data_IF_306092438288
#
_entry.id   IF_306092438288
#
_cell.length_a   1.000
_cell.length_b   1.000
_cell.length_c   1.000
_cell.angle_alpha   90.00
_cell.angle_beta   90.00
_cell.angle_gamma   90.00
#
_symmetry.space_group_name_H-M   'P 1'
#
loop_
_entity.id
_entity.type
_entity.pdbx_description
1 polymer ?
#
# COMPACT_ATOMS: atom_id res chain seq x y z
N UNK A 1 -9.77 -13.70 2.48
CA UNK A 1 -10.66 -13.30 1.18
C UNK A 1 -12.10 -12.81 1.18
N UNK A 2 -12.35 -11.28 1.93
CA UNK A 2 -13.73 -10.91 1.73
C UNK A 2 -14.17 -10.12 1.60
N UNK A 3 -13.50 -9.65 0.43
CA UNK A 3 -13.16 -8.73 -0.86
C UNK A 3 -14.10 -9.21 -1.44
N UNK A 4 -14.32 -10.28 -2.27
CA UNK A 4 -15.27 -10.79 -2.97
C UNK A 4 -16.16 -11.22 -2.80
N UNK A 5 -16.63 -11.62 -1.79
CA UNK A 5 -17.72 -12.17 -1.35
C UNK A 5 -18.94 -11.49 -1.38
N UNK A 6 -20.29 -11.88 -1.93
CA UNK A 6 -21.61 -11.15 -2.11
C UNK A 6 -22.43 -12.17 -1.41
N UNK A 7 -23.06 -11.11 -0.53
CA UNK A 7 -23.91 -11.76 0.59
C UNK A 7 -25.38 -10.83 0.74
N UNK A 8 -25.55 -10.40 -0.57
CA UNK A 8 -26.92 -10.09 -0.78
C UNK A 8 -28.33 -10.64 -0.01
N UNK A 9 -28.56 -10.04 0.74
CA UNK A 9 -29.96 -10.12 1.64
C UNK A 9 -29.88 -11.55 2.08
N UNK A 10 -28.82 -12.36 2.74
CA UNK A 10 -28.14 -13.50 3.41
C UNK A 10 -28.51 -13.18 4.90
N UNK A 11 -29.20 -13.79 5.49
CA UNK A 11 -29.17 -13.52 7.24
C UNK A 11 -27.54 -14.75 7.19
N UNK A 12 -26.53 -13.81 8.04
CA UNK A 12 -25.05 -14.28 8.49
C UNK A 12 -25.44 -14.52 10.19
N UNK A 13 -25.46 -15.52 10.14
CA UNK A 13 -24.98 -16.13 12.03
C UNK A 13 -23.40 -15.36 12.40
N UNK A 14 -23.51 -14.43 13.18
CA UNK A 14 -22.20 -14.22 13.68
C UNK A 14 -22.07 -14.35 15.04
N UNK A 15 -20.98 -15.66 15.48
CA UNK A 15 -20.39 -15.84 16.65
C UNK A 15 -19.76 -15.35 17.71
N UNK A 16 -20.10 -15.29 18.55
CA UNK A 16 -19.29 -14.12 19.28
C UNK A 16 -19.69 -12.58 20.02
N UNK A 17 -18.88 -11.55 20.79
CA UNK A 17 -19.34 -10.63 21.60
C UNK A 17 -19.58 -9.54 20.73
N UNK A 18 -20.14 -8.30 20.62
CA UNK A 18 -20.59 -7.50 20.23
C UNK A 18 -18.63 -6.62 19.66
N UNK A 19 -18.17 -6.63 20.74
CA UNK A 19 -16.87 -5.88 20.33
C UNK A 19 -15.78 -6.81 19.80
N UNK A 20 -15.74 -8.24 19.96
CA UNK A 20 -14.91 -9.06 19.16
C UNK A 20 -15.37 -9.62 17.75
N UNK A 21 -16.31 -9.19 17.56
CA UNK A 21 -17.09 -9.57 16.01
C UNK A 21 -17.44 -8.15 15.24
N UNK A 22 -16.63 -7.24 15.93
CA UNK A 22 -17.13 -5.81 15.04
C UNK A 22 -16.65 -5.88 13.63
N UNK A 23 -15.21 -6.47 13.51
CA UNK A 23 -14.75 -6.29 12.05
C UNK A 23 -15.54 -7.27 10.99
N UNK A 24 -15.28 -8.59 11.46
CA UNK A 24 -16.71 -9.27 10.92
C UNK A 24 -17.78 -8.91 10.41
N UNK A 25 -18.67 -8.38 11.25
CA UNK A 25 -20.12 -8.10 11.08
C UNK A 25 -19.99 -6.58 10.25
N UNK A 26 -19.11 -5.78 10.11
CA UNK A 26 -18.60 -4.75 8.92
C UNK A 26 -18.35 -5.44 7.99
N UNK A 27 -17.53 -6.48 7.63
CA UNK A 27 -17.58 -7.30 6.30
C UNK A 27 -18.58 -7.82 5.92
N UNK A 28 -19.43 -8.52 6.58
CA UNK A 28 -20.79 -8.93 6.29
C UNK A 28 -21.61 -7.96 5.72
N UNK A 29 -21.59 -6.82 6.71
CA UNK A 29 -22.56 -5.83 6.08
C UNK A 29 -22.21 -4.80 4.87
N UNK A 30 -21.22 -4.96 4.63
CA UNK A 30 -20.57 -4.45 3.42
C UNK A 30 -20.49 -5.12 2.35
N UNK A 31 -20.81 -6.87 2.29
CA UNK A 31 -21.32 -7.57 1.30
C UNK A 31 -22.40 -7.73 1.07
N UNK A 32 -23.36 -6.92 1.99
CA UNK A 32 -24.72 -6.67 1.39
C UNK A 32 -25.48 -8.01 2.61
N UNK A 33 -24.89 -8.74 3.68
CA UNK A 33 -25.40 -10.19 4.38
C UNK A 33 -25.80 -8.83 5.65
N UNK A 34 -26.88 -9.54 5.91
CA UNK A 34 -27.97 -8.86 7.06
C UNK A 34 -27.28 -9.94 8.38
N UNK A 35 -26.70 -9.17 9.18
CA UNK A 35 -25.50 -10.04 10.60
C UNK A 35 -27.43 -10.36 11.57
N UNK A 36 -26.83 -11.42 12.48
CA UNK A 36 -27.42 -12.40 13.07
C UNK A 36 -26.25 -12.17 14.46
N UNK A 37 -25.84 -11.17 15.32
CA UNK A 37 -25.00 -11.10 16.36
C UNK A 37 -25.57 -12.23 17.53
N UNK A 38 -25.39 -13.22 17.98
CA UNK A 38 -25.17 -14.06 19.29
C UNK A 38 -24.04 -14.55 19.72
N UNK A 39 -24.67 -15.25 20.90
CA UNK A 39 -23.59 -16.33 21.64
C UNK A 39 -23.65 -17.29 21.37
N UNK A 40 -22.28 -17.83 21.86
CA UNK A 40 -22.44 -19.44 21.46
C UNK A 40 -23.33 -20.61 21.73
N UNK A 41 -24.02 -19.97 22.68
CA UNK A 41 -24.94 -21.20 23.35
C UNK A 41 -26.25 -21.10 22.51
N UNK A 42 -26.88 -19.37 22.11
CA UNK A 42 -27.76 -19.53 21.49
C UNK A 42 -27.56 -19.95 19.88
N UNK A 43 -26.21 -20.00 19.31
CA UNK A 43 -25.51 -20.51 18.06
C UNK A 43 -26.46 -21.50 17.77
N UNK A 44 -25.63 -22.21 19.00
CA UNK A 44 -26.26 -24.18 18.88
C UNK A 44 -27.60 -24.01 18.92
N UNK A 45 -28.23 -23.32 19.73
CA UNK A 45 -29.96 -22.90 19.80
C UNK A 45 -30.58 -22.69 18.34
N UNK A 46 -30.09 -22.08 17.53
CA UNK A 46 -30.68 -21.88 16.38
C UNK A 46 -30.33 -22.54 15.21
N UNK A 47 -28.89 -23.04 15.17
CA UNK A 47 -28.26 -24.42 14.34
C UNK A 47 -28.86 -25.52 14.58
N UNK A 48 -29.81 -25.89 15.55
CA UNK A 48 -30.53 -27.20 16.09
C UNK A 48 -32.36 -26.75 15.20
N UNK A 49 -32.57 -25.45 15.51
CA UNK A 49 -33.91 -24.97 15.28
C UNK A 49 -34.49 -24.89 13.42
N UNK A 50 -34.93 -25.78 12.98
CA UNK A 50 -35.38 -25.89 11.62
C UNK A 50 -35.52 -25.43 10.93
N UNK A 51 -36.26 -23.82 11.64
CA UNK A 51 -37.38 -23.27 10.72
C UNK A 51 -36.82 -21.92 10.17
N UNK A 52 -35.33 -21.06 11.07
CA UNK A 52 -34.66 -19.96 10.52
C UNK A 52 -33.74 -20.52 9.13
N UNK A 53 -34.10 -19.11 8.43
CA UNK A 53 -33.15 -19.33 7.40
C UNK A 53 -31.67 -18.76 7.62
N UNK A 54 -30.81 -19.07 7.60
CA UNK A 54 -29.64 -19.15 7.62
C UNK A 54 -28.62 -19.28 6.82
N UNK A 55 -28.12 -18.35 6.00
CA UNK A 55 -26.72 -18.50 5.15
C UNK A 55 -25.68 -18.48 5.25
N UNK A 56 -25.15 -18.47 6.44
CA UNK A 56 -23.59 -18.37 6.60
C UNK A 56 -23.62 -18.20 7.46
N UNK A 57 -22.90 -19.40 8.35
CA UNK A 57 -22.06 -19.15 10.05
C UNK A 57 -20.88 -18.38 10.15
N UNK A 58 -20.90 -17.32 11.07
CA UNK A 58 -18.75 -17.21 11.10
C UNK A 58 -19.09 -17.14 12.41
N UNK A 59 -17.90 -17.92 12.64
CA UNK A 59 -17.56 -18.27 13.72
C UNK A 59 -16.02 -17.95 14.59
N UNK A 60 -16.35 -16.55 15.42
CA UNK A 60 -15.17 -15.70 15.92
C UNK A 60 -15.19 -16.12 17.23
N UNK A 61 -15.77 -16.30 18.41
CA UNK A 61 -15.58 -16.19 19.59
C UNK A 61 -16.55 -17.27 20.32
N UNK A 62 -16.24 -18.23 21.69
CA UNK A 62 -16.94 -19.25 22.09
C UNK A 62 -16.13 -20.30 22.04
N UNK A 63 -16.38 -20.97 23.20
CA UNK A 63 -15.62 -22.39 23.44
C UNK A 63 -15.47 -23.26 22.20
N UNK A 64 -14.43 -24.12 22.46
CA UNK A 64 -13.70 -25.04 21.55
C UNK A 64 -15.16 -26.12 20.75
N UNK A 65 -16.05 -26.49 22.08
CA UNK A 65 -16.45 -27.59 21.89
C UNK A 65 -17.38 -27.15 21.38
N UNK A 66 -17.96 -25.97 21.62
CA UNK A 66 -19.89 -25.21 21.58
C UNK A 66 -19.20 -25.00 19.46
N UNK A 67 -17.77 -24.76 19.47
CA UNK A 67 -17.75 -24.40 17.86
C UNK A 67 -17.52 -25.67 16.93
N UNK A 68 -16.96 -26.71 17.44
CA UNK A 68 -17.23 -28.07 17.09
C UNK A 68 -18.86 -28.20 16.56
N UNK A 69 -19.84 -28.31 17.93
CA UNK A 69 -20.77 -28.63 18.04
C UNK A 69 -21.87 -28.31 17.30
N UNK A 70 -21.56 -26.84 17.07
CA UNK A 70 -21.91 -25.92 15.37
C UNK A 70 -21.74 -26.11 14.53
N UNK A 71 -20.15 -26.53 14.07
CA UNK A 71 -19.87 -27.36 12.53
C UNK A 71 -20.68 -28.33 12.49
N UNK A 72 -21.09 -29.22 13.53
CA UNK A 72 -21.68 -30.69 12.73
C UNK A 72 -22.99 -30.26 12.70
N UNK A 73 -23.62 -29.30 13.56
CA UNK A 73 -25.57 -29.14 13.37
C UNK A 73 -25.40 -28.26 11.97
N UNK A 74 -24.61 -27.46 11.59
CA UNK A 74 -24.44 -26.46 10.03
C UNK A 74 -24.07 -27.93 8.92
N UNK A 75 -23.54 -28.59 9.20
CA UNK A 75 -22.89 -29.34 7.97
C UNK A 75 -24.68 -30.56 8.35
N UNK A 76 -25.48 -31.18 8.65
CA UNK A 76 -26.44 -31.55 8.77
C UNK A 76 -27.36 -30.83 8.27
N UNK A 77 -27.49 -29.53 8.53
CA UNK A 77 -28.26 -28.16 7.35
C UNK A 77 -27.49 -27.62 5.88
N UNK A 78 -26.29 -28.53 5.93
CA UNK A 78 -25.58 -28.06 4.44
C UNK A 78 -25.80 -26.52 4.54
N UNK A 79 -25.12 -26.21 5.67
CA UNK A 79 -25.12 -24.54 5.72
C UNK A 79 -23.48 -24.62 5.66
N UNK A 80 -22.71 -23.34 5.12
CA UNK A 80 -21.48 -23.03 5.01
C UNK A 80 -21.08 -22.07 6.41
N UNK A 81 -19.84 -22.77 6.96
CA UNK A 81 -19.50 -22.12 8.08
C UNK A 81 -17.65 -21.72 8.11
N UNK A 82 -17.37 -20.27 8.54
CA UNK A 82 -16.27 -20.31 8.47
C UNK A 82 -15.65 -19.93 9.74
N UNK A 83 -14.73 -19.31 10.19
CA UNK A 83 -14.09 -18.91 11.57
C UNK A 83 -13.33 -17.79 10.92
N UNK A 84 -13.10 -16.60 12.03
CA UNK A 84 -12.33 -15.52 11.88
C UNK A 84 -11.77 -15.52 13.13
N UNK A 85 -10.97 -14.69 13.12
CA UNK A 85 -10.68 -14.06 14.59
C UNK A 85 -10.70 -13.04 15.14
N UNK A 86 -11.07 -13.21 16.67
CA UNK A 86 -11.89 -11.71 17.68
C UNK A 86 -11.08 -10.45 17.17
N UNK A 87 -11.68 -9.71 17.38
CA UNK A 87 -10.85 -8.46 17.12
C UNK A 87 -10.01 -8.16 18.84
N UNK A 88 -9.24 -7.94 19.02
CA UNK A 88 -8.33 -7.60 20.04
C UNK A 88 -8.83 -6.23 20.79
N UNK A 89 -8.70 -6.39 22.10
CA UNK A 89 -9.15 -5.22 23.05
C UNK A 89 -8.03 -4.30 23.03
N UNK A 90 -6.43 -4.59 23.10
CA UNK A 90 -5.35 -4.14 23.03
C UNK A 90 -5.46 -3.87 21.61
N UNK A 91 -5.05 -2.38 21.49
CA UNK A 91 -4.92 -1.79 19.86
C UNK A 91 -3.52 -1.74 19.42
N UNK A 92 -3.47 -1.37 17.73
CA UNK A 92 -2.42 -2.00 17.30
C UNK A 92 -2.11 -1.11 16.23
N UNK A 93 -0.95 -1.04 15.67
CA UNK A 93 -0.58 -0.17 14.18
C UNK A 93 -0.07 -1.37 13.81
N UNK A 94 -0.77 -0.77 12.31
CA UNK A 94 -0.14 -2.07 11.30
C UNK A 94 0.63 -0.71 10.25
N UNK A 95 1.67 -0.42 9.72
CA UNK A 95 1.89 0.42 8.55
C UNK A 95 1.97 -0.32 7.78
N UNK A 96 1.73 -0.31 6.75
CA UNK A 96 1.06 -0.85 4.94
C UNK A 96 1.62 0.18 4.17
N UNK A 97 2.73 -0.87 3.48
CA UNK A 97 3.20 -0.02 2.03
C UNK A 97 2.48 -0.11 1.02
N UNK A 98 1.78 0.57 0.65
CA UNK A 98 0.23 0.89 -0.69
C UNK A 98 0.89 0.30 -2.48
N UNK A 99 2.31 0.36 -2.31
CA UNK A 99 2.62 0.47 -3.64
C UNK A 99 2.27 1.57 -4.65
N UNK A 100 2.79 1.54 -5.78
CA UNK A 100 3.33 2.97 -6.85
C UNK A 100 1.54 3.32 -6.97
N UNK A 101 0.55 2.78 -6.78
CA UNK A 101 -0.28 3.56 -7.08
C UNK A 101 -1.95 2.29 -7.27
N UNK A 102 -1.44 1.47 -7.83
CA UNK A 102 -2.46 0.58 -8.41
C UNK A 102 -2.96 -0.83 -7.51
N UNK A 103 -4.32 -1.27 -7.03
CA UNK A 103 -4.51 -1.92 -6.26
C UNK A 103 -4.28 -3.50 -6.01
N UNK A 104 -3.47 -3.73 -7.54
CA UNK A 104 -3.09 -5.15 -8.08
C UNK A 104 -1.31 -5.34 -7.32
N UNK A 105 -0.89 -4.08 -6.94
CA UNK A 105 0.35 -4.06 -6.73
C UNK A 105 0.47 -3.96 -4.59
N UNK A 106 -0.61 -3.85 -4.27
CA UNK A 106 -0.57 -4.20 -2.88
C UNK A 106 -0.44 -5.44 -2.58
N UNK A 107 0.64 -5.76 -1.50
CA UNK A 107 1.13 -7.12 -0.73
C UNK A 107 -0.41 -7.75 -0.28
N UNK A 108 -0.97 -8.71 -0.36
CA UNK A 108 -1.49 -9.54 0.08
C UNK A 108 -1.79 -9.62 1.77
N UNK A 109 -0.17 -9.18 2.50
CA UNK A 109 -0.64 -8.89 3.37
C UNK A 109 -1.11 -7.74 3.52
N UNK A 110 -0.80 -6.41 3.42
CA UNK A 110 -1.14 -5.59 3.23
C UNK A 110 -2.82 -5.13 3.09
N UNK A 111 -3.40 -5.61 2.08
CA UNK A 111 -4.85 -6.17 2.07
C UNK A 111 -5.32 -6.61 2.97
N UNK A 112 -5.02 -8.15 3.60
CA UNK A 112 -5.60 -8.72 4.78
C UNK A 112 -5.45 -7.12 6.21
N UNK A 113 -4.22 -6.93 6.19
CA UNK A 113 -4.15 -5.93 7.17
C UNK A 113 -5.41 -4.45 7.12
N UNK A 114 -5.68 -4.14 5.74
CA UNK A 114 -6.78 -3.51 5.71
C UNK A 114 -8.02 -3.72 5.49
N UNK A 115 -8.59 -4.60 5.30
CA UNK A 115 -9.90 -5.56 5.65
C UNK A 115 -10.18 -5.99 7.41
N UNK A 116 -9.00 -6.01 8.04
CA UNK A 116 -9.05 -5.72 9.63
C UNK A 116 -8.86 -4.80 10.13
N UNK A 117 -9.03 -3.48 9.71
CA UNK A 117 -8.59 -2.27 10.00
C UNK A 117 -9.96 -2.00 10.80
N UNK A 118 -9.74 -0.96 11.81
CA UNK A 118 -10.69 -0.39 12.69
C UNK A 118 -10.71 1.14 12.40
N UNK A 119 -9.18 1.61 11.92
CA UNK A 119 -8.90 3.14 11.26
C UNK A 119 -7.84 2.74 10.60
N UNK A 120 -8.32 3.81 9.22
CA UNK A 120 -7.03 3.95 7.96
C UNK A 120 -6.85 4.88 8.15
N UNK A 121 -5.28 5.45 8.60
CA UNK A 121 -4.70 6.73 8.10
C UNK A 121 -4.40 6.32 6.82
N UNK A 122 -4.34 7.51 5.92
CA UNK A 122 -3.98 7.28 4.29
C UNK A 122 -3.53 8.49 3.83
N UNK A 123 -2.73 8.47 2.74
CA UNK A 123 -2.07 9.59 2.13
C UNK A 123 -2.43 9.41 0.27
N UNK A 124 -2.13 10.39 -0.06
CA UNK A 124 -2.46 10.36 -1.64
C UNK A 124 -1.33 9.50 -2.46
N UNK A 125 -0.37 8.66 -2.38
CA UNK A 125 0.46 7.94 -2.92
C UNK A 125 0.17 6.49 -2.87
N UNK A 126 -0.67 6.46 -2.46
CA UNK A 126 -1.72 5.04 -2.34
C UNK A 126 -3.12 4.60 -2.89
N UNK A 127 -3.17 3.06 -3.50
CA UNK A 127 -4.78 3.34 -3.71
C UNK A 127 -5.96 3.56 -3.49
N UNK A 128 -6.02 4.93 -3.14
CA UNK A 128 -7.25 5.89 -2.71
C UNK A 128 -8.80 5.22 -3.59
N UNK A 129 -8.56 4.63 -4.96
CA UNK A 129 -10.00 4.39 -5.15
C UNK A 129 -10.60 3.20 -4.72
N UNK A 130 -10.07 2.62 -4.73
CA UNK A 130 -10.45 1.01 -3.86
C UNK A 130 -10.44 0.89 -1.94
N UNK A 131 -9.96 2.04 -1.89
CA UNK A 131 -9.88 1.93 -0.08
C UNK A 131 -11.26 1.75 0.82
N UNK A 132 -12.08 2.27 0.42
CA UNK A 132 -13.60 1.84 1.06
C UNK A 132 -13.83 0.06 1.03
N UNK A 133 -13.52 -0.13 -0.46
CA UNK A 133 -13.97 -1.56 -0.79
C UNK A 133 -12.85 -2.90 0.28
N UNK A 134 -11.24 -2.09 0.53
CA UNK A 134 -10.53 -2.96 0.70
C UNK A 134 -10.60 -2.84 2.40
N UNK A 135 -11.27 -1.65 3.12
CA UNK A 135 -11.11 -1.19 4.50
C UNK A 135 -12.74 -0.86 4.65
N UNK A 136 -13.72 -1.92 4.52
CA UNK A 136 -15.09 -1.45 4.60
C UNK A 136 -15.74 -1.12 6.07
N UNK A 137 -15.07 -1.20 7.00
CA UNK A 137 -15.22 -1.49 8.49
C UNK A 137 -14.65 -0.33 9.31
N UNK A 138 -13.40 0.42 8.66
CA UNK A 138 -12.82 1.67 8.50
C UNK A 138 -13.23 2.69 8.52
N UNK A 139 -12.66 3.60 9.43
CA UNK A 139 -12.47 4.87 9.68
C UNK A 139 -11.78 5.43 8.68
N UNK A 140 -12.03 6.13 7.48
CA UNK A 140 -10.82 6.29 6.56
C UNK A 140 -10.91 7.98 7.00
N UNK A 141 -9.48 8.39 7.16
CA UNK A 141 -8.53 9.69 7.23
C UNK A 141 -7.75 9.38 6.48
N UNK A 142 -7.65 10.79 5.92
CA UNK A 142 -6.95 11.79 4.75
C UNK A 142 -5.84 12.45 5.65
N UNK A 143 -4.32 11.90 5.84
CA UNK A 143 -3.66 12.89 6.39
C UNK A 143 -2.42 13.46 5.76
N UNK A 144 -2.68 13.31 3.74
CA UNK A 144 -2.37 13.82 2.73
C UNK A 144 -2.31 15.36 2.97
N UNK A 145 -1.97 16.08 1.83
CA UNK A 145 -1.93 17.37 1.03
C UNK A 145 -3.42 17.22 0.63
N UNK A 146 -4.06 18.24 1.04
CA UNK A 146 -5.93 18.36 0.60
C UNK A 146 -5.57 19.84 -0.18
N UNK A 147 -6.10 20.16 -1.31
CA UNK A 147 -5.57 21.31 -2.22
C UNK A 147 -6.30 22.37 -1.26
N UNK A 148 -5.59 23.41 -0.66
CA UNK A 148 -5.80 24.52 -0.12
C UNK A 148 -5.79 24.15 1.61
N UNK A 149 -4.88 22.85 2.05
CA UNK A 149 -5.07 22.69 3.17
C UNK A 149 -3.29 23.06 3.77
N UNK A 150 -3.06 23.19 4.62
CA UNK A 150 -1.81 22.80 5.19
C UNK A 150 -1.41 20.89 5.74
N UNK A 151 -0.49 20.98 5.40
CA UNK A 151 -0.35 19.43 5.24
C UNK A 151 -0.50 19.03 6.93
N UNK A 152 -0.89 18.09 7.06
CA UNK A 152 -1.01 17.33 8.69
C UNK A 152 0.76 17.33 9.10
N UNK A 153 1.27 17.93 10.12
CA UNK A 153 2.53 17.91 10.23
C UNK A 153 2.91 16.71 11.38
N UNK A 154 3.97 15.77 10.64
CA UNK A 154 4.28 14.09 11.02
C UNK A 154 3.99 13.88 12.41
N UNK A 155 4.13 15.14 13.81
CA UNK A 155 4.13 15.12 15.00
C UNK A 155 2.30 14.64 15.33
N UNK A 156 1.64 14.97 15.11
CA UNK A 156 -0.23 14.88 14.92
C UNK A 156 -0.44 13.61 14.28
N UNK A 157 0.40 13.47 12.63
CA UNK A 157 -0.20 11.89 12.42
C UNK A 157 0.38 10.60 13.43
N UNK A 158 1.44 11.12 14.27
CA UNK A 158 2.21 9.99 15.10
C UNK A 158 1.04 10.13 16.67
N UNK A 159 0.62 11.32 16.74
CA UNK A 159 -0.29 11.38 17.88
C UNK A 159 -1.64 10.47 17.86
N UNK A 160 -2.42 10.57 16.13
CA UNK A 160 -3.42 9.81 15.86
C UNK A 160 -3.52 8.73 15.65
N UNK A 161 -2.30 7.94 14.94
CA UNK A 161 -2.14 6.33 15.36
C UNK A 161 -2.00 6.15 16.77
N UNK A 162 -1.13 6.66 17.68
CA UNK A 162 -1.08 6.39 19.20
C UNK A 162 -2.89 6.43 19.89
N UNK A 163 -3.51 7.32 19.51
CA UNK A 163 -4.53 8.26 20.05
C UNK A 163 -5.38 6.45 19.88
N UNK A 164 -5.46 6.33 18.30
CA UNK A 164 -6.95 5.33 18.01
C UNK A 164 -6.28 4.37 18.44
N UNK A 165 -4.99 3.74 17.99
CA UNK A 165 -4.40 2.08 19.07
C UNK A 165 -4.28 2.01 20.46
N UNK A 166 -4.41 3.56 21.60
CA UNK A 166 -5.12 3.73 23.00
C UNK A 166 -6.59 2.78 23.13
N UNK A 167 -7.06 3.77 22.29
CA UNK A 167 -8.86 2.90 22.17
C UNK A 167 -8.65 2.07 21.96
N UNK A 168 -7.87 0.91 21.52
CA UNK A 168 -8.42 0.00 21.31
C UNK A 168 -8.31 -0.38 19.58
N UNK A 169 -8.15 0.28 18.54
CA UNK A 169 -8.43 -0.03 17.26
C UNK A 169 -6.95 -0.51 16.66
N UNK A 170 -7.63 -1.33 15.80
CA UNK A 170 -6.66 -1.83 15.36
C UNK A 170 -6.27 -0.72 13.74
N UNK A 171 -5.19 0.12 13.69
CA UNK A 171 -4.90 1.50 12.82
C UNK A 171 -3.86 0.44 12.01
N UNK A 172 -4.46 0.89 10.58
CA UNK A 172 -3.75 0.82 9.61
C UNK A 172 -3.03 2.10 8.95
N UNK A 173 -2.06 2.56 9.18
CA UNK A 173 -1.25 3.80 8.66
C UNK A 173 -1.01 3.16 6.90
N UNK A 174 -1.62 3.87 5.77
CA UNK A 174 -0.81 3.22 4.26
C UNK A 174 -0.69 4.46 3.83
N UNK A 175 0.74 4.24 3.31
CA UNK A 175 1.32 4.80 2.72
C UNK A 175 2.09 4.36 1.50
N UNK A 176 2.42 5.23 0.58
CA UNK A 176 2.58 5.57 -0.71
C UNK A 176 3.60 4.44 -1.07
N UNK A 177 4.11 3.88 -1.91
CA UNK A 177 5.19 2.37 -2.53
C UNK A 177 5.38 1.68 -0.94
N UNK A 178 6.66 2.01 -0.54
CA UNK A 178 7.17 1.06 0.83
C UNK A 178 7.35 1.69 2.19
N UNK A 179 6.69 1.49 3.38
CA UNK A 179 6.87 2.54 4.65
C UNK A 179 8.38 2.85 5.01
N UNK A 180 9.51 2.39 4.62
CA UNK A 180 10.73 2.67 4.45
C UNK A 180 11.66 3.30 3.82
N UNK A 181 10.87 3.40 2.49
CA UNK A 181 11.78 3.94 1.39
C UNK A 181 11.08 5.49 1.24
N UNK A 182 12.22 6.29 1.98
CA UNK A 182 11.49 7.45 1.80
C UNK A 182 10.27 7.96 2.82
N UNK A 183 9.58 7.28 3.04
CA UNK A 183 7.94 7.16 4.07
C UNK A 183 8.08 7.99 4.91
N UNK A 184 8.78 7.92 5.73
CA UNK A 184 9.06 7.91 7.10
C UNK A 184 8.45 6.83 8.36
N UNK A 185 8.29 5.88 7.70
CA UNK A 185 7.38 4.94 8.60
C UNK A 185 8.31 4.62 9.64
N UNK A 186 9.71 5.12 9.60
CA UNK A 186 10.80 3.94 11.29
C UNK A 186 10.48 5.49 12.24
N UNK A 187 10.17 6.99 11.93
CA UNK A 187 9.62 7.88 12.38
C UNK A 187 8.39 7.40 13.38
N UNK A 188 7.34 7.17 12.80
CA UNK A 188 5.98 6.30 13.40
C UNK A 188 6.52 5.54 14.31
N UNK A 189 6.78 4.92 13.73
CA UNK A 189 7.20 3.23 14.53
C UNK A 189 7.73 3.20 15.87
N UNK A 190 9.05 4.69 15.74
CA UNK A 190 9.72 4.55 16.83
C UNK A 190 8.55 5.50 17.82
N UNK A 191 7.40 6.82 17.24
CA UNK A 191 7.01 7.63 18.00
C UNK A 191 5.58 5.75 19.01
N UNK A 192 5.15 5.38 18.14
CA UNK A 192 4.47 4.07 18.50
C UNK A 192 4.97 3.24 20.05
N UNK A 193 5.93 3.25 19.44
CA UNK A 193 7.15 2.03 20.59
C UNK A 193 7.45 3.24 21.56
N UNK A 194 7.50 4.30 21.64
CA UNK A 194 8.10 4.82 23.11
C UNK A 194 6.26 5.47 23.52
N UNK A 195 5.17 4.96 22.60
CA UNK A 195 4.01 5.40 23.51
C UNK A 195 3.17 4.08 24.31
N UNK A 196 4.01 2.32 24.06
CA UNK A 196 3.79 1.81 24.28
C UNK A 196 2.62 0.71 23.72
N UNK A 197 2.87 1.22 21.73
CA UNK A 197 2.06 0.82 21.48
C UNK A 197 2.02 -0.38 20.51
N UNK A 198 2.16 -1.18 20.24
CA UNK A 198 2.31 -2.75 19.49
C UNK A 198 2.38 -2.31 17.83
N UNK A 199 3.48 -2.50 17.01
CA UNK A 199 3.56 -1.98 15.72
C UNK A 199 3.78 -3.17 14.55
N UNK A 200 3.27 -3.21 13.76
CA UNK A 200 3.36 -4.55 12.52
C UNK A 200 4.02 -3.23 11.11
N UNK A 201 5.40 -3.88 10.67
CA UNK A 201 5.66 -2.88 8.86
C UNK A 201 5.37 -3.99 8.38
N UNK A 202 4.38 -4.31 6.96
CA UNK A 202 3.86 -4.85 5.77
C UNK A 202 4.83 -3.90 5.00
N UNK A 203 5.85 -4.23 4.18
CA UNK A 203 6.46 -3.85 3.10
C UNK A 203 5.62 -4.17 1.81
N UNK A 204 6.07 -2.32 1.22
CA UNK A 204 5.02 -2.30 0.04
C UNK A 204 6.04 -2.44 -1.48
N UNK A 205 5.71 -2.66 -2.79
CA UNK A 205 6.62 -2.53 -3.91
C UNK A 205 6.91 -0.61 -4.06
N UNK A 206 8.16 -0.82 -3.87
CA UNK A 206 8.58 0.74 -3.96
C UNK A 206 8.66 1.32 -5.46
N UNK A 207 8.32 2.37 -5.22
CA UNK A 207 8.03 3.33 -6.74
C UNK A 207 9.42 3.69 -7.10
N UNK A 208 10.41 3.37 -7.02
CA UNK A 208 11.69 3.47 -7.17
C UNK A 208 12.32 2.54 -8.18
N UNK A 209 11.61 1.04 -7.88
CA UNK A 209 11.27 0.14 -8.59
C UNK A 209 10.82 -0.23 -9.52
N UNK A 210 9.55 -0.10 -9.26
CA UNK A 210 8.41 -0.60 -10.05
C UNK A 210 7.56 0.31 -11.05
N UNK A 211 7.91 1.76 -11.17
CA UNK A 211 7.97 2.55 -11.71
C UNK A 211 8.72 2.55 -13.03
N UNK A 212 9.99 2.54 -12.76
CA UNK A 212 10.99 2.43 -13.95
C UNK A 212 10.39 1.05 -14.55
N UNK A 213 10.31 0.23 -14.24
CA UNK A 213 9.61 -1.20 -14.60
C UNK A 213 8.51 -1.11 -15.72
N UNK A 214 7.81 -0.13 -15.11
CA UNK A 214 6.01 0.07 -15.82
C UNK A 214 6.44 0.55 -17.25
N UNK A 215 7.77 1.53 -17.33
CA UNK A 215 7.75 2.63 -18.64
C UNK A 215 9.35 1.50 -19.34
N UNK A 216 9.24 -0.01 -19.11
CA UNK A 216 10.33 -0.56 -19.63
C UNK A 216 11.52 -0.50 -19.05
N UNK A 217 11.64 0.46 -18.05
CA UNK A 217 13.08 0.29 -17.61
C UNK A 217 13.79 -0.60 -16.36
N UNK A 218 14.88 -1.45 -17.03
CA UNK A 218 15.11 -2.14 -15.42
C UNK A 218 15.77 -1.47 -14.71
N UNK A 219 15.70 -1.15 -13.41
CA UNK A 219 16.54 -0.33 -12.22
C UNK A 219 18.11 -1.38 -12.51
N UNK A 220 18.50 -2.16 -12.75
CA UNK A 220 19.68 -3.36 -12.98
C UNK A 220 19.80 -3.41 -14.48
N UNK A 221 20.81 -3.96 -14.93
CA UNK A 221 21.02 -4.96 -16.48
C UNK A 221 22.44 -5.42 -16.12
N UNK A 222 22.95 -6.54 -16.25
CA UNK A 222 23.87 -7.12 -16.67
C UNK A 222 24.59 -6.81 -17.65
N UNK A 223 25.29 -6.15 -17.66
CA UNK A 223 26.95 -5.46 -18.18
C UNK A 223 26.64 -3.82 -18.62
N UNK A 224 25.20 -3.71 -18.37
CA UNK A 224 24.81 -1.80 -17.91
C UNK A 224 25.32 -1.70 -16.84
N UNK A 225 24.71 -2.39 -15.59
CA UNK A 225 24.55 -1.51 -14.35
C UNK A 225 25.12 -2.79 -13.26
N UNK A 226 25.83 -2.53 -12.09
CA UNK A 226 25.99 -3.41 -11.34
C UNK A 226 25.32 -2.66 -9.42
N UNK A 227 24.91 -1.75 -9.47
CA UNK A 227 25.07 -0.73 -8.51
C UNK A 227 23.69 0.00 -9.00
N UNK A 228 22.68 -0.11 -8.00
CA UNK A 228 21.57 1.15 -7.91
C UNK A 228 21.84 1.38 -6.27
N UNK A 229 21.25 3.35 -6.79
CA UNK A 229 21.50 4.50 -6.00
C UNK A 229 20.54 4.87 -5.60
N UNK A 230 19.27 4.31 -4.79
CA UNK A 230 18.25 5.81 -4.58
C UNK A 230 18.06 6.65 -3.72
N UNK A 231 17.96 7.64 -3.71
CA UNK A 231 17.95 9.11 -3.28
C UNK A 231 16.59 9.89 -3.50
N UNK A 232 16.52 10.58 -2.62
CA UNK A 232 15.67 11.42 -2.36
C UNK A 232 16.22 12.91 -2.84
N UNK A 233 15.49 13.61 -4.05
CA UNK A 233 15.81 15.05 -4.53
C UNK A 233 15.00 15.90 -4.18
N UNK A 234 14.22 15.93 -2.83
CA UNK A 234 13.49 16.61 -2.03
C UNK A 234 14.07 18.07 -2.02
N UNK A 235 15.47 18.10 -1.60
CA UNK A 235 16.37 19.10 -1.71
C UNK A 235 17.36 19.06 -2.09
N UNK A 236 18.30 20.38 -2.89
CA UNK A 236 19.31 19.59 -3.74
C UNK A 236 20.53 19.16 -2.96
N UNK A 237 21.40 18.14 -3.41
CA UNK A 237 22.34 17.78 -2.99
C UNK A 237 23.32 18.71 -2.75
N UNK A 238 24.39 18.66 -1.70
CA UNK A 238 25.82 19.45 -1.82
C UNK A 238 26.77 18.64 -2.90
N UNK A 239 27.89 19.74 -3.25
CA UNK A 239 29.05 19.26 -3.93
C UNK A 239 29.62 18.16 -3.87
N UNK A 240 29.77 17.60 -2.76
CA UNK A 240 30.60 16.34 -2.35
C UNK A 240 29.63 15.11 -2.76
N UNK A 241 28.35 15.23 -2.67
CA UNK A 241 27.70 14.31 -3.08
C UNK A 241 27.18 14.15 -4.35
N UNK A 242 27.08 15.35 -5.29
CA UNK A 242 27.36 14.78 -6.75
C UNK A 242 28.43 14.20 -7.12
N UNK A 243 29.39 14.49 -6.60
CA UNK A 243 30.87 13.79 -6.73
C UNK A 243 30.64 11.78 -6.39
N UNK A 244 29.82 12.50 -5.10
CA UNK A 244 29.38 10.31 -4.65
C UNK A 244 28.70 10.02 -5.42
N UNK A 245 27.56 10.46 -6.19
CA UNK A 245 26.39 9.72 -6.61
C UNK A 245 27.28 9.79 -8.33
N UNK A 246 28.10 10.18 -8.77
CA UNK A 246 28.97 9.98 -9.84
C UNK A 246 29.67 8.72 -9.61
N UNK A 247 30.65 8.91 -8.77
CA UNK A 247 31.60 7.89 -8.71
C UNK A 247 31.31 6.77 -7.88
N UNK A 248 30.05 6.13 -7.36
CA UNK A 248 29.68 4.94 -7.26
C UNK A 248 29.08 4.20 -8.64
N UNK A 249 28.50 5.17 -9.51
CA UNK A 249 28.10 4.68 -11.14
C UNK A 249 27.06 3.87 -11.15
N UNK A 250 26.87 3.29 -12.65
CA UNK A 250 25.65 2.34 -12.49
C UNK A 250 24.05 3.02 -12.60
N UNK A 251 22.86 2.43 -11.86
CA UNK A 251 21.89 3.41 -11.87
C UNK A 251 21.29 4.40 -10.74
N UNK A 252 21.34 5.65 -10.90
CA UNK A 252 20.61 6.23 -9.94
C UNK A 252 19.15 6.56 -10.07
N UNK A 253 18.53 6.33 -9.44
CA UNK A 253 16.74 7.17 -9.28
C UNK A 253 16.72 7.82 -8.00
N UNK A 254 16.32 8.44 -8.12
CA UNK A 254 15.99 9.78 -7.53
C UNK A 254 14.28 9.70 -7.46
N UNK A 255 13.56 10.18 -6.22
CA UNK A 255 12.22 10.02 -5.70
C UNK A 255 12.31 11.73 -5.33
N UNK A 256 11.17 11.84 -5.48
CA UNK A 256 11.01 13.12 -5.05
C UNK A 256 11.65 14.80 -5.91
N UNK A 257 12.79 14.47 -6.61
CA UNK A 257 13.17 14.88 -7.61
C UNK A 257 12.88 16.44 -8.45
N UNK A 258 11.29 16.31 -9.25
CA UNK A 258 11.02 17.41 -9.80
C UNK A 258 11.43 18.99 -9.56
N UNK A 259 11.09 19.13 -8.86
CA UNK A 259 11.04 20.51 -8.35
C UNK A 259 13.14 20.53 -8.31
N UNK A 260 13.69 19.83 -8.12
CA UNK A 260 14.93 20.20 -7.75
C UNK A 260 15.90 19.62 -9.33
N UNK A 261 15.42 18.92 -10.09
CA UNK A 261 15.47 17.98 -11.05
C UNK A 261 16.96 18.72 -12.12
N UNK A 262 16.80 20.10 -12.78
CA UNK A 262 17.71 21.39 -13.17
C UNK A 262 19.25 21.07 -12.25
N UNK A 263 18.83 21.83 -11.18
CA UNK A 263 20.40 21.74 -10.23
C UNK A 263 20.78 20.23 -9.92
N UNK A 264 20.24 19.27 -10.02
CA UNK A 264 20.96 17.91 -9.95
C UNK A 264 21.52 17.62 -11.01
N UNK A 265 20.78 17.72 -12.31
CA UNK A 265 21.56 17.40 -13.53
C UNK A 265 22.74 18.34 -13.55
N UNK A 266 22.77 19.59 -13.56
CA UNK A 266 23.70 20.42 -13.47
C UNK A 266 24.69 19.97 -12.14
N UNK A 267 24.39 19.51 -11.28
CA UNK A 267 25.58 19.22 -10.42
C UNK A 267 26.11 18.05 -10.56
N UNK A 268 25.38 17.24 -11.13
CA UNK A 268 26.23 15.71 -11.92
C UNK A 268 26.98 16.20 -13.20
N UNK A 269 27.01 16.97 -13.84
CA UNK A 269 27.87 17.57 -15.03
C UNK A 269 29.05 17.93 -14.37
N UNK A 270 28.73 19.25 -13.36
CA UNK A 270 30.02 19.64 -12.58
C UNK A 270 30.77 18.42 -12.02
N UNK A 271 30.41 17.76 -11.25
CA UNK A 271 30.90 16.70 -10.68
C UNK A 271 31.92 15.33 -11.98
N UNK A 272 31.56 15.38 -13.22
CA UNK A 272 32.20 15.27 -14.47
C UNK A 272 31.33 13.97 -14.76
N UNK A 273 29.75 14.01 -14.56
CA UNK A 273 28.75 13.18 -15.15
C UNK A 273 29.00 13.74 -16.93
N UNK A 274 29.02 12.17 -17.78
CA UNK A 274 28.70 12.61 -19.18
C UNK A 274 27.73 13.40 -19.63
N UNK A 275 27.79 14.31 -20.69
CA UNK A 275 26.75 14.94 -20.84
C UNK A 275 25.29 14.13 -21.63
N UNK A 276 25.78 13.20 -22.49
CA UNK A 276 24.87 12.11 -23.21
C UNK A 276 24.43 11.11 -21.99
N UNK A 277 24.54 11.12 -20.62
CA UNK A 277 23.92 9.85 -19.95
C UNK A 277 22.46 9.97 -19.84
N UNK A 278 21.89 9.13 -20.50
CA UNK A 278 20.67 8.81 -20.32
C UNK A 278 19.88 9.05 -19.39
N UNK A 279 19.01 9.86 -19.47
CA UNK A 279 17.91 10.38 -18.26
C UNK A 279 16.22 9.75 -18.62
N UNK A 280 15.49 9.44 -17.95
CA UNK A 280 14.06 8.89 -17.96
C UNK A 280 13.19 9.76 -17.11
N UNK A 281 12.38 10.59 -17.25
CA UNK A 281 11.37 10.82 -15.89
C UNK A 281 9.97 9.66 -16.28
N UNK A 282 9.60 9.23 -15.50
CA UNK A 282 8.57 8.59 -15.38
C UNK A 282 7.68 9.02 -14.67
N UNK A 283 6.15 9.98 -14.70
CA UNK A 283 5.15 10.99 -13.90
C UNK A 283 4.32 9.80 -14.21
N UNK A 284 3.40 9.91 -12.83
CA UNK A 284 1.71 9.30 -12.23
C UNK A 284 1.97 7.52 -12.96
N UNK A 285 3.22 6.43 -12.21
CA UNK A 285 3.81 5.60 -12.70
C UNK A 285 2.35 4.52 -12.26
N UNK A 286 1.96 3.35 -13.00
CA UNK A 286 0.88 3.27 -12.85
C UNK A 286 -0.31 3.61 -12.60
N UNK A 287 -0.39 4.94 -12.73
CA UNK A 287 -1.74 6.02 -12.44
C UNK A 287 -2.13 6.25 -13.91
N UNK A 288 -3.53 6.34 -13.70
CA UNK A 288 -3.87 7.05 -15.47
C UNK A 288 -2.56 8.15 -15.62
N UNK A 289 -3.26 8.30 -16.97
CA UNK A 289 -2.54 9.22 -17.42
C UNK A 289 -0.34 8.88 -17.42
N UNK A 290 -0.05 7.93 -17.05
CA UNK A 290 1.59 7.89 -16.69
C UNK A 290 2.12 8.36 -18.34
N UNK A 291 3.26 9.24 -18.18
CA UNK A 291 3.74 9.63 -18.69
C UNK A 291 5.18 9.47 -18.61
N UNK A 292 5.97 8.96 -19.67
CA UNK A 292 7.49 8.67 -19.68
C UNK A 292 8.18 9.36 -20.71
N UNK A 293 9.01 10.55 -20.23
CA UNK A 293 10.01 11.21 -21.07
C UNK A 293 11.32 10.70 -21.01
N UNK A 294 11.76 10.49 -22.09
CA UNK A 294 13.82 10.51 -22.18
C UNK A 294 14.44 10.81 -23.24
N UNK A 295 15.54 11.48 -22.02
CA UNK A 295 16.27 12.62 -22.87
C UNK A 295 18.00 11.94 -22.14
N UNK A 296 19.06 12.91 -22.31
CA UNK A 296 20.13 13.14 -21.58
C UNK A 296 20.16 14.34 -20.41
N UNK A 297 21.52 13.98 -19.27
CA UNK A 297 21.62 14.86 -18.41
C UNK A 297 21.85 16.47 -18.66
N UNK A 298 22.99 16.16 -19.94
CA UNK A 298 22.96 17.77 -20.63
C UNK A 298 21.61 18.73 -21.47
N UNK A 299 20.83 17.81 -21.87
CA UNK A 299 19.51 17.77 -22.30
C UNK A 299 18.38 18.74 -21.26
N UNK A 300 18.51 17.89 -20.16
CA UNK A 300 17.62 18.87 -19.44
C UNK A 300 18.08 20.29 -18.84
N UNK A 301 19.29 20.19 -18.77
CA UNK A 301 19.96 21.56 -18.18
C UNK A 301 20.07 22.80 -19.81
N UNK A 302 20.03 22.10 -20.77
CA UNK A 302 19.59 23.23 -21.72
C UNK A 302 18.40 23.43 -22.21
N UNK A 303 17.10 22.67 -21.67
CA UNK A 303 15.72 22.96 -21.65
C UNK A 303 15.60 24.13 -20.80
N UNK A 304 16.23 24.03 -19.38
CA UNK A 304 16.12 25.21 -18.66
C UNK A 304 14.66 23.90 -17.48
N UNK A 305 15.06 22.10 -17.86
CA UNK A 305 14.07 21.28 -16.99
C UNK A 305 13.51 20.53 -18.28
N UNK A 306 12.33 19.62 -17.75
CA UNK A 306 11.05 19.03 -18.22
C UNK A 306 10.03 19.92 -18.09
N UNK A 307 9.69 20.08 -19.46
CA UNK A 307 8.11 21.04 -19.90
C UNK A 307 7.36 19.95 -19.33
N UNK A 308 5.97 21.29 -18.06
CA UNK A 308 5.01 20.39 -17.69
C UNK A 308 5.54 19.07 -16.62
N UNK A 309 6.51 18.99 -16.40
CA UNK A 309 6.53 17.97 -15.16
C UNK A 309 6.20 17.73 -14.18
N UNK A 310 5.08 17.16 -13.51
CA UNK A 310 4.36 17.11 -12.58
C UNK A 310 4.85 15.85 -11.55
N UNK A 311 5.06 16.16 -10.48
CA UNK A 311 4.51 14.97 -9.30
C UNK A 311 3.11 14.14 -9.13
N UNK A 312 3.35 12.81 -8.77
CA UNK A 312 4.37 11.69 -8.43
C UNK A 312 5.19 11.94 -9.29
N UNK A 313 6.85 11.64 -9.90
CA UNK A 313 7.48 11.12 -10.54
C UNK A 313 8.60 10.16 -10.22
N UNK A 314 9.14 9.45 -10.87
CA UNK A 314 10.27 9.08 -10.34
C UNK A 314 11.53 9.18 -11.63
N UNK A 315 12.84 10.00 -11.45
CA UNK A 315 14.25 9.97 -12.41
C UNK A 315 14.97 9.11 -12.10
N UNK A 316 15.42 8.80 -13.35
CA UNK A 316 16.18 7.58 -13.25
C UNK A 316 17.41 7.94 -14.24
N UNK A 317 18.59 7.73 -13.70
CA UNK A 317 19.69 8.36 -14.87
C UNK A 317 20.81 6.75 -14.83
N UNK A 318 21.32 6.43 -16.22
CA UNK A 318 21.82 5.53 -16.52
C UNK A 318 22.12 4.91 -17.44
N UNK A 319 22.58 3.96 -17.87
CA UNK A 319 22.80 3.10 -19.57
C UNK A 319 21.13 2.35 -19.68
N UNK A 320 20.95 2.01 -18.24
CA UNK A 320 19.34 1.40 -18.46
C UNK A 320 18.42 1.75 -18.91
N UNK A 321 18.42 2.96 -18.97
CA UNK A 321 17.19 4.03 -19.82
C UNK A 321 16.91 3.80 -20.95
N UNK A 322 18.27 3.25 -21.96
CA UNK A 322 18.50 3.05 -23.70
C UNK A 322 17.85 1.44 -23.86
N UNK A 323 17.57 0.64 -22.34
CA UNK A 323 16.44 -0.50 -23.02
C UNK A 323 14.89 -0.28 -22.83
N UNK A 324 14.59 1.14 -22.35
CA UNK A 324 12.81 1.45 -22.74
C UNK A 324 12.76 1.46 -24.17
N UNK A 325 13.46 1.57 -25.27
CA UNK A 325 13.44 1.67 -26.41
C UNK A 325 13.27 0.21 -27.21
N UNK A 326 13.62 -0.95 -26.41
CA UNK A 326 13.87 -1.80 -27.01
C UNK A 326 12.55 -2.59 -26.25
N UNK A 327 11.94 -2.82 -28.20
CA UNK A 327 10.79 -4.02 -27.93
C UNK A 327 10.30 -5.18 -27.54
N UNK A 328 11.35 -5.21 -26.31
CA UNK A 328 11.02 -6.14 -25.52
C UNK A 328 10.23 -6.70 -24.82
N UNK A 329 9.84 -5.27 -23.80
CA UNK A 329 8.25 -5.09 -22.92
C UNK A 329 7.19 -5.13 -23.38
N UNK A 330 6.55 -5.43 -24.60
CA UNK A 330 5.61 -5.01 -25.35
C UNK A 330 5.43 -6.85 -25.63
N UNK A 331 6.18 -7.52 -25.44
CA UNK A 331 6.28 -9.15 -25.72
C UNK A 331 6.14 -9.93 -24.62
N UNK A 332 6.66 -9.11 -23.29
CA UNK A 332 6.38 -9.49 -21.76
C UNK A 332 5.15 -8.81 -21.57
N UNK A 333 4.65 -8.23 -21.94
CA UNK A 333 3.22 -7.68 -21.57
C UNK A 333 2.44 -8.69 -22.33
N UNK A 334 2.63 -8.61 -23.63
CA UNK A 334 1.44 -9.82 -24.42
C UNK A 334 1.67 -11.19 -23.72
N UNK A 335 2.70 -11.67 -22.89
CA UNK A 335 2.81 -13.10 -22.24
C UNK A 335 1.63 -13.04 -21.29
N UNK A 336 1.94 -11.79 -20.15
CA UNK A 336 1.18 -11.90 -19.52
C UNK A 336 -0.69 -11.58 -19.79
N UNK A 337 -0.94 -11.17 -20.76
CA UNK A 337 -1.92 -10.73 -21.03
C UNK A 337 -2.83 -11.88 -21.80
N UNK A 338 -2.16 -12.65 -22.58
CA UNK A 338 -2.21 -14.14 -23.25
C UNK A 338 -2.06 -15.21 -22.16
N UNK A 339 -1.85 -15.04 -21.47
CA UNK A 339 -2.01 -16.24 -20.22
C UNK A 339 -3.20 -16.20 -19.21
N UNK A 340 -4.00 -15.72 -19.74
CA UNK A 340 -5.33 -15.32 -18.97
C UNK A 340 -6.73 -16.35 -19.78
#
# INVERSE_FOLDING_TARGET
MWADLELDGLDVLVVGSAQGTRRVRARVEHAGGRVMLVGAAQALELLSASDRAVGLVVWVEGPESARAEGRALARIRRLPVTCAPAATTTGTVTLVGGGPGRTDLLTLAGQAALADADVVLFDRLGPQESLADLAPGARLIDVGKAPGHHPIPQPEIEAMLIEHARAGAHVVRLKGGDPFVFGRGSEEVRACARAGVPVTVVPGVSSAIAVPGAAGIPVTHRGLSRSLTIVSGHVPFEPQEYAHLHGVGGTLVILMGVNTLIQVCTGLLRAGMPPDVPLALVERGFLPGQRTTVTTVAEVVRRGGMQHATSPAVVVIGAVVALAESSVWEDLARTVEGAA
#
